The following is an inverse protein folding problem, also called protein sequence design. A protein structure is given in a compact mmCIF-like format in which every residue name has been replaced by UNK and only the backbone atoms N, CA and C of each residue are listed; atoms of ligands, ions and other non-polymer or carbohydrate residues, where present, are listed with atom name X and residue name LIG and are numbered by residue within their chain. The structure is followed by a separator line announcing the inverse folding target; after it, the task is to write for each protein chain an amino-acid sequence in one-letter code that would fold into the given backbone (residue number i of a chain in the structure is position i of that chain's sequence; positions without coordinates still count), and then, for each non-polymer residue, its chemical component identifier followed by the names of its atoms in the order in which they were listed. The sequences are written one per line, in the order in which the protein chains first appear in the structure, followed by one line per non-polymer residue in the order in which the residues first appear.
data_IF_656634041045
#
_entry.id   IF_656634041045
#
_cell.length_a   1.000
_cell.length_b   1.000
_cell.length_c   1.000
_cell.angle_alpha   90.00
_cell.angle_beta   90.00
_cell.angle_gamma   90.00
#
_symmetry.space_group_name_H-M   'P 1'
#
loop_
_entity.id
_entity.type
_entity.pdbx_description
1 polymer ?
#
# COMPACT_ATOMS: atom_id res chain seq x y z
N UNK A 1 -10.75 21.74 -1.78
CA UNK A 1 -11.31 20.49 -1.28
C UNK A 1 -10.33 19.62 -2.76
N UNK A 2 -9.49 18.56 -2.23
CA UNK A 2 -8.68 17.88 -3.11
C UNK A 2 -9.90 17.16 -4.09
N UNK A 3 -9.24 16.83 -5.44
CA UNK A 3 -9.77 16.04 -5.89
C UNK A 3 -8.93 14.87 -6.21
N UNK A 4 -9.41 13.78 -6.53
CA UNK A 4 -8.78 12.48 -7.31
C UNK A 4 -8.90 12.51 -8.83
N UNK A 5 -7.73 11.74 -9.26
CA UNK A 5 -8.38 11.23 -10.80
C UNK A 5 -7.96 9.98 -10.42
N UNK A 6 -8.72 8.57 -11.02
CA UNK A 6 -8.03 7.67 -11.04
C UNK A 6 -8.46 6.63 -12.38
N UNK A 7 -7.65 5.30 -12.17
CA UNK A 7 -8.41 4.36 -13.41
C UNK A 7 -8.44 3.10 -12.47
N UNK A 8 -9.61 2.53 -13.19
CA UNK A 8 -10.16 1.29 -13.17
C UNK A 8 -9.89 0.41 -14.11
N UNK A 9 -9.86 -0.87 -13.74
CA UNK A 9 -10.14 -2.05 -14.64
C UNK A 9 -11.53 -2.51 -14.59
N UNK A 10 -11.49 -2.93 -16.10
CA UNK A 10 -13.32 -3.59 -16.22
C UNK A 10 -13.01 -4.51 -16.59
N UNK A 11 -14.16 -4.87 -16.39
CA UNK A 11 -14.49 -6.41 -17.45
C UNK A 11 -14.18 -6.33 -18.68
N UNK A 12 -13.75 -7.74 -19.32
CA UNK A 12 -12.72 -7.57 -20.68
C UNK A 12 -11.38 -6.48 -20.95
N UNK A 13 -10.68 -6.55 -19.83
CA UNK A 13 -9.79 -5.96 -19.36
C UNK A 13 -9.05 -4.76 -19.76
N UNK A 14 -9.92 -3.49 -20.34
CA UNK A 14 -10.92 -2.13 -20.20
C UNK A 14 -10.29 -1.47 -19.33
N UNK A 15 -9.84 -0.18 -19.49
CA UNK A 15 -9.23 0.81 -18.06
C UNK A 15 -10.44 1.84 -18.51
N UNK A 16 -10.69 1.96 -17.31
CA UNK A 16 -11.56 3.66 -17.37
C UNK A 16 -11.12 4.74 -16.71
N UNK A 17 -10.88 6.08 -16.82
CA UNK A 17 -10.48 6.94 -16.17
C UNK A 17 -11.26 7.96 -15.97
N UNK A 18 -11.71 8.49 -14.81
CA UNK A 18 -12.48 9.49 -14.04
C UNK A 18 -11.97 9.94 -12.86
N UNK A 19 -12.40 11.29 -12.11
CA UNK A 19 -11.88 11.79 -11.24
C UNK A 19 -13.67 11.29 -10.21
N UNK A 20 -13.21 12.21 -8.48
CA UNK A 20 -14.16 12.29 -8.26
C UNK A 20 -13.56 13.10 -6.70
N UNK A 21 -14.12 13.13 -5.56
CA UNK A 21 -13.84 13.63 -4.22
C UNK A 21 -13.64 13.05 -3.18
N UNK A 22 -14.72 11.62 -3.79
CA UNK A 22 -14.51 10.43 -3.01
C UNK A 22 -14.19 9.08 -3.71
N UNK A 23 -13.33 8.57 -3.43
CA UNK A 23 -12.90 7.33 -4.42
C UNK A 23 -13.97 6.48 -4.25
N UNK A 24 -14.34 6.08 -3.04
CA UNK A 24 -14.76 4.65 -1.98
C UNK A 24 -15.68 5.11 -3.11
N UNK A 25 -17.40 6.03 -2.88
CA UNK A 25 -18.75 6.44 -3.02
C UNK A 25 -18.35 6.27 -4.64
N UNK A 26 -17.48 6.66 -5.17
CA UNK A 26 -17.72 6.81 -6.81
C UNK A 26 -17.37 5.26 -7.29
N UNK A 27 -16.17 4.02 -6.62
CA UNK A 27 -17.21 2.79 -7.26
C UNK A 27 -17.85 2.00 -6.86
N UNK A 28 -18.75 2.49 -5.69
CA UNK A 28 -19.94 1.65 -5.23
C UNK A 28 -20.71 2.02 -6.20
N UNK A 29 -20.81 3.73 -6.84
CA UNK A 29 -21.66 4.21 -7.86
C UNK A 29 -21.40 3.34 -8.85
N UNK A 30 -20.22 2.86 -9.30
CA UNK A 30 -20.25 2.34 -10.61
C UNK A 30 -20.01 0.70 -10.29
N UNK A 31 -19.89 0.28 -9.24
CA UNK A 31 -20.20 -1.16 -9.27
C UNK A 31 -22.30 -1.49 -9.09
N UNK A 32 -22.46 -0.27 -8.40
CA UNK A 32 -24.10 -0.67 -8.35
C UNK A 32 -25.41 -0.61 -9.22
N UNK A 33 -25.82 -1.18 -9.28
CA UNK A 33 -26.98 -1.18 -10.40
C UNK A 33 -27.89 0.16 -10.54
N UNK A 34 -27.54 1.02 -9.62
CA UNK A 34 -28.25 2.46 -9.34
C UNK A 34 -28.36 3.57 -10.55
N UNK A 35 -28.09 3.10 -12.03
CA UNK A 35 -27.68 4.12 -12.63
C UNK A 35 -26.90 5.25 -12.28
N UNK A 36 -26.00 5.42 -11.47
CA UNK A 36 -25.41 6.66 -10.69
C UNK A 36 -23.75 6.44 -11.89
N UNK A 37 -23.45 5.40 -12.44
CA UNK A 37 -22.11 5.10 -12.41
C UNK A 37 -22.00 5.47 -14.02
N UNK A 38 -21.21 5.84 -14.69
CA UNK A 38 -20.72 6.55 -15.79
C UNK A 38 -21.33 5.14 -17.04
N UNK A 39 -21.71 6.23 -17.85
CA UNK A 39 -22.48 5.16 -19.25
C UNK A 39 -21.49 3.46 -19.37
N UNK A 40 -20.27 3.72 -19.58
CA UNK A 40 -19.32 3.16 -19.97
C UNK A 40 -19.64 2.00 -18.53
N UNK A 41 -19.21 1.92 -17.83
CA UNK A 41 -19.28 1.15 -16.52
C UNK A 41 -19.91 0.99 -16.59
N UNK A 42 -21.26 1.28 -16.56
CA UNK A 42 -22.22 0.39 -16.79
C UNK A 42 -22.49 -0.71 -17.92
N UNK A 43 -21.97 -0.96 -18.86
CA UNK A 43 -21.87 -2.25 -19.31
C UNK A 43 -20.03 -2.83 -19.48
N UNK A 44 -19.34 -2.23 -18.90
CA UNK A 44 -18.22 -2.49 -18.35
C UNK A 44 -18.11 -2.66 -16.91
N UNK A 45 -18.48 -3.14 -16.24
CA UNK A 45 -18.40 -3.22 -14.77
C UNK A 45 -16.92 -2.75 -14.30
N UNK A 46 -16.27 -2.39 -13.11
CA UNK A 46 -14.99 -2.33 -12.83
C UNK A 46 -14.60 -3.35 -11.93
N UNK A 47 -13.65 -3.78 -12.03
CA UNK A 47 -13.52 -4.58 -11.06
C UNK A 47 -12.74 -4.31 -10.01
N UNK A 48 -11.75 -3.76 -9.88
CA UNK A 48 -10.87 -2.67 -9.03
C UNK A 48 -10.30 -1.18 -9.75
N UNK A 49 -9.66 -0.67 -9.00
CA UNK A 49 -8.74 0.58 -9.06
C UNK A 49 -7.45 -0.23 -9.23
N UNK A 50 -6.83 0.76 -10.16
CA UNK A 50 -5.25 0.49 -10.80
C UNK A 50 -4.33 1.65 -10.56
N UNK A 51 -5.29 2.60 -10.34
CA UNK A 51 -3.98 3.90 -9.94
C UNK A 51 -5.48 5.29 -9.39
N UNK A 52 -4.36 5.86 -8.25
CA UNK A 52 -5.03 7.06 -8.06
C UNK A 52 -4.14 8.20 -7.84
N UNK A 53 -4.60 9.39 -8.02
CA UNK A 53 -3.36 10.44 -7.63
C UNK A 53 -4.83 11.44 -6.91
N UNK A 54 -4.07 12.51 -6.07
CA UNK A 54 -4.72 13.28 -5.39
C UNK A 54 -4.26 14.42 -6.37
N UNK A 55 -5.33 14.94 -6.56
CA UNK A 55 -5.21 16.91 -7.39
C UNK A 55 -5.13 17.67 -6.43
N UNK A 56 -5.04 19.27 -6.76
CA UNK A 56 -5.13 20.23 -6.03
C UNK A 56 -6.61 20.68 -5.61
N UNK A 57 -7.57 20.66 -6.93
CA UNK A 57 -8.95 20.33 -7.32
C UNK A 57 -9.29 20.26 -8.66
N UNK A 58 -10.79 20.62 -9.07
CA UNK A 58 -11.53 19.73 -9.98
C UNK A 58 -10.85 20.30 -11.52
N UNK A 59 -10.19 21.51 -11.94
CA UNK A 59 -9.14 22.09 -12.60
C UNK A 59 -8.16 21.39 -12.78
N UNK A 60 -7.46 21.07 -12.14
CA UNK A 60 -6.14 20.27 -11.92
C UNK A 60 -6.60 18.46 -11.84
N UNK A 61 -7.39 18.17 -11.56
CA UNK A 61 -8.10 16.98 -11.66
C UNK A 61 -8.67 16.90 -13.26
N UNK A 62 -9.32 17.60 -13.81
CA UNK A 62 -9.68 17.31 -15.64
C UNK A 62 -8.30 17.09 -16.30
N UNK A 63 -7.53 18.26 -15.88
CA UNK A 63 -6.42 18.33 -17.36
C UNK A 63 -5.18 16.90 -16.69
N UNK A 64 -5.19 16.32 -15.93
CA UNK A 64 -4.74 14.94 -15.76
C UNK A 64 -5.90 14.24 -15.90
N UNK A 65 -6.56 14.14 -15.77
CA UNK A 65 -7.93 13.63 -16.23
C UNK A 65 -8.15 13.25 -18.09
N UNK A 66 -7.78 14.62 -18.69
CA UNK A 66 -8.12 14.84 -19.92
C UNK A 66 -6.51 13.92 -20.61
N UNK A 67 -5.43 14.42 -20.09
CA UNK A 67 -3.96 13.57 -20.36
C UNK A 67 -4.07 12.03 -20.30
N UNK A 68 -4.36 12.07 -19.08
CA UNK A 68 -4.69 10.06 -19.17
C UNK A 68 -5.18 9.97 -20.27
N UNK A 69 -6.36 10.11 -20.44
CA UNK A 69 -7.23 9.76 -21.53
C UNK A 69 -6.31 9.36 -23.28
N UNK A 70 -5.69 10.29 -23.26
CA UNK A 70 -4.71 10.60 -24.47
C UNK A 70 -3.63 9.77 -24.55
N UNK A 71 -3.23 9.21 -23.29
CA UNK A 71 -2.38 7.99 -23.47
C UNK A 71 -2.82 6.63 -24.19
N UNK A 72 -1.85 5.69 -25.02
CA UNK A 72 -2.19 4.94 -25.33
C UNK A 72 -2.62 3.58 -24.60
N UNK A 73 -2.65 2.79 -24.41
CA UNK A 73 -2.82 1.90 -23.27
C UNK A 73 -1.58 0.81 -23.00
N UNK A 74 -0.20 1.03 -23.74
CA UNK A 74 1.06 0.55 -22.95
C UNK A 74 1.30 2.01 -21.92
N UNK A 75 1.25 3.23 -21.99
CA UNK A 75 1.42 4.18 -21.76
C UNK A 75 0.68 4.14 -19.84
N UNK A 76 -0.89 3.65 -20.24
CA UNK A 76 -1.74 3.88 -19.22
C UNK A 76 -1.59 2.99 -18.14
N UNK A 77 -0.81 1.47 -18.78
CA UNK A 77 -0.43 0.23 -18.17
C UNK A 77 1.38 0.52 -17.38
N UNK A 78 1.91 1.41 -17.78
CA UNK A 78 3.32 2.17 -17.29
C UNK A 78 3.02 3.12 -16.03
N UNK A 79 1.70 4.16 -15.99
CA UNK A 79 1.84 4.62 -15.41
C UNK A 79 0.45 4.25 -14.39
N UNK A 80 -0.07 2.81 -14.40
CA UNK A 80 -0.96 1.91 -13.14
C UNK A 80 0.84 1.31 -12.54
N UNK A 81 2.08 0.95 -13.10
CA UNK A 81 3.21 0.34 -12.86
C UNK A 81 3.78 0.73 -11.89
N UNK A 82 3.56 2.23 -11.79
CA UNK A 82 4.30 3.35 -11.01
C UNK A 82 5.73 4.25 -12.23
N UNK A 83 5.26 3.28 -13.18
CA UNK A 83 6.58 4.01 -14.24
C UNK A 83 5.78 5.43 -15.10
N UNK A 84 6.70 6.40 -14.96
CA UNK A 84 6.08 7.95 -16.44
C UNK A 84 6.51 7.81 -17.61
N UNK A 85 5.17 7.80 -18.30
CA UNK A 85 5.63 8.19 -19.94
C UNK A 85 6.01 9.48 -19.85
N UNK A 86 7.14 9.62 -21.08
CA UNK A 86 8.00 10.69 -21.39
C UNK A 86 7.54 11.96 -21.25
N UNK A 87 8.27 12.83 -21.12
CA UNK A 87 6.94 14.10 -20.85
C UNK A 87 5.89 13.80 -20.05
N UNK A 88 5.59 13.12 -19.38
CA UNK A 88 3.64 13.01 -18.94
C UNK A 88 4.42 13.76 -17.38
N UNK A 89 4.58 14.88 -17.25
CA UNK A 89 4.73 15.29 -15.57
C UNK A 89 3.76 15.05 -14.85
N UNK A 90 4.09 14.67 -13.73
CA UNK A 90 3.02 14.58 -12.35
C UNK A 90 3.48 15.38 -10.96
N UNK A 91 4.37 16.31 -11.53
CA UNK A 91 4.82 17.23 -10.02
C UNK A 91 3.14 17.58 -8.86
N UNK A 92 2.80 17.62 -9.70
CA UNK A 92 1.33 18.39 -9.04
C UNK A 92 0.18 17.31 -7.76
N UNK A 93 0.67 16.32 -8.49
CA UNK A 93 -0.30 14.91 -8.05
C UNK A 93 0.33 13.71 -7.56
N UNK A 94 -0.24 13.49 -6.46
CA UNK A 94 0.22 12.95 -5.11
C UNK A 94 -0.64 11.83 -6.10
N UNK A 95 0.50 10.29 -6.00
CA UNK A 95 -0.05 9.15 -5.96
C UNK A 95 -0.47 8.40 -4.79
N UNK A 96 -1.77 8.15 -4.65
CA UNK A 96 -2.92 7.54 -3.91
C UNK A 96 -3.16 6.28 -3.69
N UNK A 97 -2.01 5.78 -2.56
CA UNK A 97 -2.52 3.91 -2.46
C UNK A 97 -3.78 4.10 -1.79
N UNK A 98 -4.18 3.20 -3.02
CA UNK A 98 -6.25 2.51 -2.51
C UNK A 98 -6.31 0.89 -2.63
N UNK A 99 -7.73 0.93 -1.75
CA UNK A 99 -7.83 -0.58 -1.87
C UNK A 99 -8.88 -1.00 -3.04
N UNK A 100 -8.69 -2.34 -3.59
CA UNK A 100 -10.01 -2.40 -4.41
C UNK A 100 -11.14 -1.80 -4.80
N UNK A 101 -11.54 -1.53 -3.46
CA UNK A 101 -12.93 -0.70 -3.33
C UNK A 101 -12.86 0.83 -3.47
N UNK A 102 -11.76 1.21 -3.60
CA UNK A 102 -11.51 3.22 -3.56
C UNK A 102 -11.19 3.14 -2.27
N UNK A 103 -11.08 2.96 -1.42
CA UNK A 103 -10.83 3.44 0.17
C UNK A 103 -9.33 4.16 0.33
N UNK A 104 -9.19 5.05 0.44
CA UNK A 104 -7.47 5.95 0.39
C UNK A 104 -7.39 5.41 2.00
N UNK A 105 -5.49 4.84 1.27
CA UNK A 105 -5.31 3.85 2.54
C UNK A 105 -4.01 4.49 3.31
N UNK A 106 -3.98 5.15 4.53
CA UNK A 106 -2.86 5.74 4.89
C UNK A 106 -2.19 4.31 5.41
N UNK A 107 -1.11 4.61 4.98
CA UNK A 107 -0.24 3.44 5.11
C UNK A 107 1.37 3.96 6.42
N UNK A 108 1.67 3.05 6.91
CA UNK A 108 2.77 3.43 8.17
C UNK A 108 3.54 2.43 7.77
N UNK A 109 5.12 3.20 7.41
CA UNK A 109 6.36 2.29 7.13
C UNK A 109 6.84 2.07 8.32
N UNK A 110 7.24 0.45 8.94
CA UNK A 110 7.62 0.57 9.88
C UNK A 110 9.03 -0.14 9.77
N UNK A 111 9.93 0.40 9.83
CA UNK A 111 11.53 0.56 9.62
C UNK A 111 12.86 1.01 10.40
N UNK A 112 13.94 0.57 10.04
CA UNK A 112 15.15 0.85 11.02
C UNK A 112 16.23 1.28 9.76
N UNK A 113 16.18 2.94 9.74
CA UNK A 113 17.23 3.35 8.26
C UNK A 113 18.06 3.05 7.62
N UNK A 114 18.89 2.76 9.09
CA UNK A 114 20.39 1.77 8.81
C UNK A 114 20.15 0.21 7.89
N UNK A 115 18.93 -0.19 8.00
CA UNK A 115 18.80 -1.32 6.95
C UNK A 115 18.47 -1.60 5.59
N UNK A 116 19.58 -1.95 5.13
CA UNK A 116 19.16 -2.64 3.31
C UNK A 116 18.14 -2.83 3.05
N UNK A 117 17.76 -3.65 3.54
CA UNK A 117 16.15 -4.64 3.00
C UNK A 117 15.36 -3.10 3.06
N UNK A 118 14.90 -2.42 4.30
CA UNK A 118 14.50 -0.97 4.48
C UNK A 118 14.48 0.09 3.51
N UNK A 119 15.39 -0.26 3.16
CA UNK A 119 16.20 1.01 2.10
C UNK A 119 15.60 0.63 0.68
N UNK A 120 15.59 -0.85 0.33
CA UNK A 120 15.19 -1.22 -0.74
C UNK A 120 13.56 -0.93 -1.15
N UNK A 121 12.78 -1.21 0.18
CA UNK A 121 11.45 -1.38 0.45
C UNK A 121 11.28 0.49 0.75
N UNK A 122 11.59 1.48 1.01
CA UNK A 122 11.54 2.61 0.84
C UNK A 122 11.92 3.07 -0.53
N UNK A 123 12.86 2.50 -1.32
CA UNK A 123 13.10 3.15 -2.71
C UNK A 123 11.56 2.69 -3.78
N UNK A 124 11.37 1.85 -3.36
CA UNK A 124 10.00 1.14 -3.66
C UNK A 124 9.07 1.94 -4.12
N UNK A 125 8.65 1.95 -2.61
CA UNK A 125 7.83 3.05 -2.11
C UNK A 125 7.74 4.32 -3.08
N UNK A 126 8.54 4.83 -2.56
CA UNK A 126 9.07 6.61 -3.20
C UNK A 126 9.43 6.40 -4.84
N UNK A 127 9.90 5.78 -5.03
CA UNK A 127 9.86 5.33 -6.90
C UNK A 127 8.18 5.62 -7.36
N UNK A 128 7.34 4.58 -6.97
CA UNK A 128 5.94 4.90 -7.14
C UNK A 128 5.13 5.93 -6.52
N UNK A 129 5.78 6.95 -5.93
CA UNK A 129 5.02 8.00 -5.25
C UNK A 129 3.90 7.69 -4.13
N UNK A 130 4.31 6.37 -3.67
CA UNK A 130 3.39 6.08 -2.53
C UNK A 130 3.82 6.57 -1.51
N UNK A 131 2.81 7.52 -0.48
CA UNK A 131 3.07 8.33 0.67
C UNK A 131 2.36 7.42 1.83
N UNK A 132 3.44 7.75 3.10
CA UNK A 132 3.45 6.82 4.19
C UNK A 132 3.87 7.44 5.34
N UNK A 133 3.60 7.25 6.50
CA UNK A 133 4.15 7.68 7.87
C UNK A 133 5.12 6.76 8.18
N UNK A 134 6.22 7.46 8.05
CA UNK A 134 7.90 6.68 8.67
C UNK A 134 7.86 6.74 10.00
N UNK A 135 8.05 5.19 10.67
CA UNK A 135 8.41 5.20 11.38
C UNK A 135 9.70 3.89 12.09
N UNK A 136 10.34 4.78 12.81
CA UNK A 136 11.63 4.33 13.11
C UNK A 136 11.46 3.17 14.59
N UNK A 137 11.32 1.57 13.99
CA UNK A 137 11.38 0.79 14.68
C UNK A 137 12.23 0.75 15.85
N UNK A 138 13.23 1.40 16.05
CA UNK A 138 14.28 1.73 16.70
C UNK A 138 13.89 2.58 18.02
N UNK A 139 13.51 3.52 17.80
CA UNK A 139 12.97 5.04 18.58
C UNK A 139 11.72 4.52 19.59
N UNK A 140 10.85 3.73 18.34
CA UNK A 140 9.23 3.79 18.96
C UNK A 140 9.03 2.31 18.23
N UNK A 141 9.30 1.16 19.03
CA UNK A 141 9.16 0.01 19.59
C UNK A 141 7.73 -0.18 19.27
N UNK A 142 7.18 -1.54 18.39
CA UNK A 142 5.76 -2.08 18.74
C UNK A 142 5.24 -2.51 20.09
N UNK A 143 3.91 -1.80 19.96
CA UNK A 143 3.65 -2.36 21.50
C UNK A 143 3.08 -4.05 21.20
N UNK A 144 2.76 -4.98 22.37
CA UNK A 144 2.20 -5.82 22.10
C UNK A 144 0.68 -5.95 21.48
N UNK A 145 -0.19 -5.03 21.82
CA UNK A 145 -1.51 -4.52 20.70
C UNK A 145 -1.21 -4.69 19.93
N UNK A 146 -0.04 -3.84 19.05
CA UNK A 146 -0.04 -2.81 17.75
C UNK A 146 0.30 -4.92 17.24
N UNK A 147 1.53 -5.40 17.80
CA UNK A 147 1.84 -6.87 16.97
C UNK A 147 0.98 -7.97 17.01
N UNK A 148 -0.50 -7.70 17.56
CA UNK A 148 -1.30 -8.57 18.14
C UNK A 148 -1.99 -8.12 16.37
N UNK A 149 -2.94 -6.88 16.47
CA UNK A 149 -3.23 -6.92 15.32
C UNK A 149 -2.78 -6.68 13.75
N UNK A 150 -1.28 -6.67 14.11
CA UNK A 150 -0.22 -7.09 12.99
C UNK A 150 -0.19 -8.29 12.25
N UNK A 151 -0.38 -9.22 13.39
CA UNK A 151 0.00 -10.70 13.39
C UNK A 151 -1.22 -11.08 12.85
N UNK A 152 -2.34 -10.96 13.25
CA UNK A 152 -3.86 -11.46 12.59
C UNK A 152 -4.26 -11.31 11.16
N UNK A 153 -3.75 -9.51 10.74
CA UNK A 153 -4.00 -8.95 9.84
C UNK A 153 -2.63 -9.42 8.52
N UNK A 154 -2.13 -9.92 8.78
CA UNK A 154 -0.99 -10.24 8.37
C UNK A 154 -1.40 -11.81 7.44
N UNK A 155 -1.85 -12.59 8.36
CA UNK A 155 -2.56 -14.00 8.33
C UNK A 155 -1.13 -15.11 7.87
N UNK A 156 0.45 -14.57 8.79
CA UNK A 156 1.27 -15.15 8.95
C UNK A 156 1.67 -15.67 10.16
N UNK A 157 2.48 -16.62 10.02
CA UNK A 157 2.64 -17.18 11.66
C UNK A 157 3.56 -16.45 12.38
N UNK A 158 3.23 -16.44 13.50
CA UNK A 158 3.88 -15.02 14.62
C UNK A 158 5.19 -15.15 14.32
N UNK A 159 6.36 -16.57 14.39
CA UNK A 159 7.86 -16.54 14.04
C UNK A 159 7.98 -15.73 12.76
N UNK A 160 7.32 -15.24 11.90
CA UNK A 160 8.06 -14.45 10.89
C UNK A 160 7.73 -13.07 11.11
N UNK A 161 7.38 -13.02 12.87
CA UNK A 161 7.65 -11.33 13.18
C UNK A 161 9.17 -11.28 13.56
N UNK A 162 9.73 -12.49 13.87
CA UNK A 162 11.09 -12.10 14.31
C UNK A 162 12.15 -12.05 13.15
N UNK A 163 12.81 -11.23 13.91
CA UNK A 163 14.11 -11.09 13.42
C UNK A 163 14.84 -11.87 13.42
N UNK A 164 15.00 -12.71 12.87
CA UNK A 164 16.02 -14.35 12.86
C UNK A 164 17.50 -13.97 12.04
N UNK A 165 17.60 -13.17 11.72
CA UNK A 165 18.98 -12.65 10.97
C UNK A 165 19.53 -11.78 12.21
N UNK A 166 19.21 -11.27 13.38
CA UNK A 166 19.30 -9.98 14.03
C UNK A 166 20.36 -10.31 15.17
N UNK A 167 21.23 -9.76 15.13
CA UNK A 167 21.85 -10.26 16.56
C UNK A 167 21.38 -10.17 18.23
N UNK A 168 20.14 -9.76 18.36
CA UNK A 168 19.77 -9.71 19.00
C UNK A 168 18.59 -11.06 19.34
N UNK A 169 18.51 -11.52 18.41
CA UNK A 169 17.87 -12.90 18.43
C UNK A 169 18.62 -13.98 18.55
N UNK A 170 20.18 -13.85 17.81
CA UNK A 170 21.19 -15.19 18.27
C UNK A 170 21.50 -14.80 19.44
N UNK A 171 22.02 -13.75 20.28
CA UNK A 171 22.42 -13.21 21.79
C UNK A 171 21.22 -13.83 22.58
N UNK A 172 19.74 -14.06 22.40
CA UNK A 172 18.94 -14.16 23.47
C UNK A 172 18.85 -16.00 23.53
N UNK A 173 19.57 -16.34 22.03
CA UNK A 173 19.66 -18.05 21.53
C UNK A 173 18.04 -18.12 21.11
N UNK A 174 16.98 -17.01 20.66
CA UNK A 174 15.82 -17.24 20.51
C UNK A 174 15.19 -19.26 19.50
N UNK A 175 16.24 -19.25 18.88
CA UNK A 175 16.43 -20.41 18.10
C UNK A 175 16.08 -21.38 19.08
N UNK A 176 16.40 -21.72 20.24
CA UNK A 176 15.78 -22.81 21.08
C UNK A 176 14.89 -22.36 22.01
N UNK A 177 14.62 -21.21 22.00
CA UNK A 177 13.60 -21.08 23.46
C UNK A 177 12.76 -20.52 22.61
N UNK A 178 12.25 -20.47 21.30
CA UNK A 178 10.66 -19.89 20.68
C UNK A 178 9.73 -21.22 20.80
N UNK A 179 10.35 -22.36 20.54
CA UNK A 179 9.54 -23.50 20.30
C UNK A 179 8.95 -23.55 21.56
N UNK A 180 9.54 -23.09 22.87
CA UNK A 180 8.52 -23.74 24.11
C UNK A 180 7.69 -22.45 24.47
N UNK A 181 8.04 -21.36 23.97
CA UNK A 181 7.52 -20.22 24.31
C UNK A 181 6.05 -20.13 23.62
N UNK A 182 4.84 -20.00 24.80
CA UNK A 182 3.88 -19.38 24.51
C UNK A 182 3.41 -17.91 23.56
N UNK A 183 2.33 -17.83 23.05
CA UNK A 183 1.98 -16.75 21.76
C UNK A 183 2.43 -15.15 22.70
N UNK A 184 1.79 -15.40 24.12
CA UNK A 184 2.21 -14.40 24.78
C UNK A 184 3.24 -13.87 25.27
N UNK A 185 4.18 -14.84 25.77
CA UNK A 185 5.38 -14.66 25.99
C UNK A 185 6.31 -14.48 24.87
N UNK A 186 5.99 -14.44 23.21
CA UNK A 186 6.14 -14.00 22.27
C UNK A 186 5.84 -12.92 21.74
N UNK A 187 4.46 -12.60 22.22
CA UNK A 187 4.34 -10.63 21.58
C UNK A 187 5.09 -9.95 23.34
N UNK A 188 5.02 -10.20 24.70
CA UNK A 188 6.37 -9.72 25.61
C UNK A 188 6.75 -9.65 24.78
N UNK A 189 8.21 -10.94 24.41
CA UNK A 189 9.44 -10.24 24.15
C UNK A 189 9.26 -9.39 22.79
N UNK A 190 8.52 -9.62 21.81
CA UNK A 190 8.82 -8.37 20.37
C UNK A 190 8.91 -7.02 21.09
N UNK A 191 7.95 -6.40 22.63
CA UNK A 191 7.23 -5.87 22.37
C UNK A 191 8.64 -4.80 22.91
N UNK A 192 9.33 -5.73 23.74
CA UNK A 192 10.41 -5.35 24.20
C UNK A 192 11.81 -4.37 23.77
N UNK A 193 12.34 -4.92 22.47
CA UNK A 193 12.93 -4.18 21.43
C UNK A 193 12.52 -4.44 20.13
N UNK A 194 12.13 -3.42 19.69
CA UNK A 194 12.21 -3.49 17.97
C UNK A 194 12.98 -3.59 17.31
N UNK A 195 14.26 -3.79 17.54
CA UNK A 195 15.32 -4.59 17.01
C UNK A 195 14.86 -6.51 16.70
N UNK A 196 14.08 -6.89 17.81
CA UNK A 196 13.78 -8.09 17.79
C UNK A 196 12.56 -8.72 17.14
N UNK A 197 11.74 -7.82 16.43
CA UNK A 197 11.11 -6.84 15.34
C UNK A 197 11.57 -7.43 13.88
N UNK A 198 10.60 -8.20 12.89
CA UNK A 198 11.32 -8.36 11.50
C UNK A 198 10.95 -7.00 10.92
N UNK A 199 11.59 -6.52 10.04
CA UNK A 199 11.74 -5.33 9.54
C UNK A 199 11.58 -4.77 7.91
N UNK A 200 11.50 -4.38 6.27
CA UNK A 200 10.51 -3.49 7.30
C UNK A 200 9.02 -4.30 7.42
N UNK A 201 8.17 -3.49 8.24
CA UNK A 201 7.04 -3.73 8.21
C UNK A 201 5.86 -2.66 7.37
N UNK A 202 5.07 -2.93 6.56
CA UNK A 202 4.09 -2.13 6.09
C UNK A 202 2.73 -2.24 6.33
N UNK A 203 2.38 -1.33 7.37
CA UNK A 203 0.78 -1.38 7.67
C UNK A 203 -0.32 -0.49 7.18
N UNK A 204 -1.30 -1.14 6.55
CA UNK A 204 -2.46 -0.80 6.33
C UNK A 204 -3.29 -0.61 6.61
N UNK A 205 -4.77 -0.46 6.74
CA UNK A 205 -5.71 -0.64 7.22
C UNK A 205 -6.41 -2.26 7.16
N UNK A 206 -5.89 -2.16 5.62
CA UNK A 206 -6.74 -4.00 5.42
C UNK A 206 -5.84 -4.77 5.03
N UNK A 207 -4.47 -4.83 5.37
CA UNK A 207 -3.48 -5.12 5.21
C UNK A 207 -2.26 -5.27 5.90
N UNK A 208 -1.20 -6.20 6.18
CA UNK A 208 -0.25 -6.10 6.96
C UNK A 208 1.32 -7.04 6.05
N UNK A 209 1.70 -6.22 5.52
CA UNK A 209 3.32 -7.20 5.06
C UNK A 209 4.50 -6.72 6.03
N UNK A 210 5.29 -8.22 6.27
CA UNK A 210 6.32 -8.49 6.98
C UNK A 210 7.36 -8.95 5.88
N UNK A 211 8.61 -7.89 6.40
CA UNK A 211 9.44 -7.93 5.28
C UNK A 211 8.89 -7.56 4.06
N UNK A 212 10.11 -7.17 3.24
CA UNK A 212 10.15 -6.54 1.71
C UNK A 212 10.29 -7.95 0.32
N UNK A 213 9.28 -8.21 -0.05
CA UNK A 213 9.21 -9.05 -1.00
C UNK A 213 8.41 -8.38 -2.45
N UNK A 214 8.91 -8.03 -3.51
CA UNK A 214 9.00 -7.18 -4.65
C UNK A 214 7.39 -6.91 -5.13
N UNK A 215 6.91 -8.65 -5.13
CA UNK A 215 5.52 -9.03 -5.80
C UNK A 215 4.50 -8.88 -4.74
N UNK A 216 4.38 -9.43 -3.90
CA UNK A 216 3.39 -9.23 -2.82
C UNK A 216 3.70 -7.85 -2.54
N UNK A 217 4.59 -6.58 -1.99
CA UNK A 217 4.30 -5.34 -2.36
C UNK A 217 3.71 -4.56 -3.53
N UNK A 218 3.81 -5.32 -5.02
CA UNK A 218 3.23 -4.69 -6.05
C UNK A 218 1.75 -5.27 -6.07
N UNK A 219 1.45 -6.23 -5.90
CA UNK A 219 0.00 -6.89 -5.73
C UNK A 219 -0.60 -6.23 -4.27
N UNK A 220 -0.21 -5.89 -3.09
CA UNK A 220 -0.80 -4.91 -2.43
C UNK A 220 -1.14 -3.19 -2.09
N UNK A 221 -0.08 -2.77 -3.29
CA UNK A 221 0.48 -1.34 -2.86
C UNK A 221 -0.04 -0.95 -5.03
N UNK A 222 -1.24 -0.53 -5.21
CA UNK A 222 -1.68 -0.12 -5.96
C UNK A 222 -2.21 1.15 -6.26
#
# INVERSE_FOLDING_TARGET
MAYYVYILRCEGDSLYTGITTDLERRFSEHAGRGGRGARYTASHRPIRFEAAWAAPGRAEASRLEYRIKELTRPEKERLISGGTPEGFGLTHYFRVAVTNTGRAITMRFICYPKCTTCQKARAFLDERGIEYDFRDIKQDSPSEAELRVWHEKSGLPLKRFFNTSGLQYKALELTRKLPSMTEDEQYALLATDGMLVKRPILVAEDFVLVGFKQAEWEAACV
#
